data_IF_331357002556
#
_entry.id   IF_331357002556
#
_cell.length_a   1.000
_cell.length_b   1.000
_cell.length_c   1.000
_cell.angle_alpha   90.00
_cell.angle_beta   90.00
_cell.angle_gamma   90.00
#
_symmetry.space_group_name_H-M   'P 1'
#
loop_
_entity.id
_entity.type
_entity.pdbx_description
1 polymer ?
#
# COMPACT_ATOMS: atom_id res chain seq x y z
N UNK A 1 2.50 -14.79 13.41
CA UNK A 1 1.53 -14.26 12.89
C UNK A 1 0.84 -15.48 12.87
N UNK A 2 -0.24 -15.74 12.74
CA UNK A 2 -1.32 -16.44 12.34
C UNK A 2 -1.82 -16.16 10.87
N UNK A 3 -1.62 -17.30 9.87
CA UNK A 3 -2.54 -16.94 8.76
C UNK A 3 -4.00 -17.11 8.80
N UNK A 4 -4.91 -16.04 8.60
CA UNK A 4 -6.13 -15.63 8.97
C UNK A 4 -6.97 -16.53 8.23
N UNK A 5 -7.88 -17.44 8.93
CA UNK A 5 -9.14 -18.77 7.81
C UNK A 5 -10.00 -17.95 7.31
N UNK A 6 -10.57 -16.62 7.35
CA UNK A 6 -11.62 -16.29 7.07
C UNK A 6 -11.18 -14.37 6.11
N UNK A 7 -12.12 -13.96 5.44
CA UNK A 7 -11.99 -12.67 5.33
C UNK A 7 -11.41 -11.65 6.39
N UNK A 8 -10.75 -10.62 5.99
CA UNK A 8 -10.01 -9.67 6.81
C UNK A 8 -10.07 -8.60 6.33
N UNK A 9 -10.77 -7.43 7.16
CA UNK A 9 -10.49 -5.92 6.98
C UNK A 9 -9.32 -5.73 6.82
N UNK A 10 -9.39 -4.59 5.17
CA UNK A 10 -8.09 -4.32 4.72
C UNK A 10 -8.10 -2.94 4.66
N UNK A 11 -6.85 -2.07 4.05
CA UNK A 11 -6.77 -1.22 4.03
C UNK A 11 -5.44 -1.42 2.77
N UNK A 12 -5.96 -0.66 1.29
CA UNK A 12 -4.50 -0.96 0.57
C UNK A 12 -4.36 0.43 0.30
N UNK A 13 -2.98 0.85 0.87
CA UNK A 13 -2.53 1.82 0.19
C UNK A 13 -0.74 1.69 -0.92
N UNK A 14 -1.66 2.34 -2.29
CA UNK A 14 -0.68 2.29 -3.55
C UNK A 14 -0.46 3.25 -4.22
N UNK A 15 0.58 3.36 -4.87
CA UNK A 15 0.78 4.83 -5.74
C UNK A 15 0.74 3.92 -7.26
N UNK A 16 -0.53 3.73 -7.00
CA UNK A 16 -1.55 3.06 -8.84
C UNK A 16 -1.28 3.56 -9.94
N UNK A 17 -0.66 5.26 -10.33
CA UNK A 17 -0.22 5.87 -11.04
C UNK A 17 1.15 4.97 -11.64
N UNK A 18 1.93 5.10 -10.48
CA UNK A 18 3.35 4.59 -10.81
C UNK A 18 3.32 3.56 -11.33
N UNK A 19 3.32 2.10 -11.44
CA UNK A 19 3.21 1.17 -12.25
C UNK A 19 1.80 0.47 -12.60
N UNK A 20 1.63 -0.69 -13.26
CA UNK A 20 0.63 -1.24 -14.30
C UNK A 20 0.15 -2.71 -12.79
N UNK A 21 1.09 -2.62 -11.79
CA UNK A 21 0.54 -3.77 -11.22
C UNK A 21 -0.54 -3.28 -9.75
N UNK A 22 -0.10 -2.49 -9.77
CA UNK A 22 -1.22 -1.86 -8.66
C UNK A 22 -2.02 -1.71 -9.11
N UNK A 23 -3.06 -1.25 -10.21
CA UNK A 23 -3.94 -1.36 -10.82
C UNK A 23 -4.61 -3.32 -10.59
N UNK A 24 -3.70 -3.75 -11.12
CA UNK A 24 -4.14 -5.43 -10.97
C UNK A 24 -4.47 -5.58 -9.46
N UNK A 25 -3.41 -5.39 -8.16
CA UNK A 25 -3.68 -5.07 -6.97
C UNK A 25 -5.16 -4.55 -6.39
N UNK A 26 -5.67 -3.60 -6.71
CA UNK A 26 -6.70 -2.80 -6.68
C UNK A 26 -8.08 -3.79 -6.96
N UNK A 27 -8.11 -3.89 -8.32
CA UNK A 27 -8.76 -5.27 -9.01
C UNK A 27 -9.10 -6.45 -8.56
N UNK A 28 -7.69 -6.96 -7.85
CA UNK A 28 -8.18 -8.60 -7.07
C UNK A 28 -8.92 -7.97 -5.97
N UNK A 29 -8.13 -7.44 -5.15
CA UNK A 29 -8.81 -6.70 -3.75
C UNK A 29 -10.55 -6.57 -3.94
N UNK A 30 -10.91 -5.52 -4.58
CA UNK A 30 -11.94 -5.43 -5.21
C UNK A 30 -12.88 -7.11 -5.95
N UNK A 31 -12.57 -8.04 -6.26
CA UNK A 31 -12.86 -9.42 -7.03
C UNK A 31 -12.98 -9.88 -5.80
N UNK A 32 -12.06 -10.33 -4.85
CA UNK A 32 -11.91 -10.69 -3.51
C UNK A 32 -12.97 -10.62 -2.26
N UNK A 33 -14.10 -10.50 -2.21
CA UNK A 33 -15.02 -10.05 -1.14
C UNK A 33 -15.15 -11.46 -0.35
N UNK A 34 -14.66 -12.69 -0.37
CA UNK A 34 -14.71 -13.98 0.01
C UNK A 34 -13.24 -13.97 1.59
N UNK A 35 -12.67 -12.92 0.98
CA UNK A 35 -11.24 -13.07 1.77
C UNK A 35 -10.87 -11.58 2.10
N UNK A 36 -11.05 -10.21 1.34
CA UNK A 36 -10.99 -9.25 2.04
C UNK A 36 -12.16 -8.22 1.84
N UNK A 37 -12.18 -7.35 2.94
CA UNK A 37 -13.23 -6.74 2.95
C UNK A 37 -12.41 -5.58 3.10
N UNK A 38 -12.38 -4.87 1.86
CA UNK A 38 -11.57 -3.52 1.48
C UNK A 38 -12.32 -2.13 1.83
N UNK A 39 -11.82 -1.94 3.20
CA UNK A 39 -12.69 -0.74 3.81
C UNK A 39 -12.05 0.95 3.50
N UNK A 40 -10.68 0.97 2.84
CA UNK A 40 -10.41 2.23 1.96
C UNK A 40 -9.21 1.89 1.14
N UNK A 41 -9.09 2.64 0.00
CA UNK A 41 -8.10 2.62 -0.47
C UNK A 41 -6.91 4.35 -0.11
N UNK A 42 -5.98 4.14 0.14
CA UNK A 42 -4.71 5.59 0.16
C UNK A 42 -4.40 5.35 -0.89
N UNK A 43 -4.08 6.94 -1.38
CA UNK A 43 -2.69 6.94 -2.42
C UNK A 43 -1.41 7.53 -1.45
N UNK A 44 -0.73 6.61 -2.06
CA UNK A 44 0.65 6.53 -1.39
C UNK A 44 1.16 7.79 -2.90
N UNK A 45 2.35 8.65 -2.17
CA UNK A 45 3.38 9.53 -2.76
C UNK A 45 4.33 8.82 -3.45
N UNK A 46 4.97 8.97 -4.99
CA UNK A 46 5.95 8.70 -5.67
C UNK A 46 6.44 9.33 -6.15
N UNK A 47 7.78 9.97 -6.88
CA UNK A 47 8.51 10.35 -7.46
C UNK A 47 9.40 9.88 -8.42
N UNK A 48 9.42 10.07 -9.75
CA UNK A 48 10.50 9.35 -10.74
C UNK A 48 10.10 10.11 -11.99
N UNK A 49 10.22 9.08 -12.82
CA UNK A 49 10.25 10.80 -14.62
C UNK A 49 8.32 10.40 -15.06
N UNK A 50 7.54 9.97 -14.02
CA UNK A 50 6.17 10.10 -14.42
C UNK A 50 5.62 11.11 -13.51
N UNK A 51 6.03 11.91 -12.17
CA UNK A 51 5.64 12.22 -11.60
C UNK A 51 6.72 13.72 -11.22
N UNK A 52 6.34 14.90 -11.03
CA UNK A 52 7.29 16.13 -10.51
C UNK A 52 7.63 15.82 -9.23
N UNK A 53 7.12 15.32 -8.56
CA UNK A 53 7.56 15.47 -7.19
C UNK A 53 6.62 14.28 -6.35
N UNK A 54 6.90 13.95 -4.94
CA UNK A 54 5.44 12.97 -4.16
C UNK A 54 4.20 13.78 -4.15
N UNK A 55 4.36 15.00 -3.85
CA UNK A 55 2.73 15.31 -4.06
C UNK A 55 1.86 15.22 -5.65
N UNK A 56 2.80 15.31 -6.41
CA UNK A 56 2.41 14.88 -8.41
C UNK A 56 1.97 13.65 -8.40
N UNK A 57 2.97 12.76 -7.37
CA UNK A 57 3.14 11.61 -7.84
C UNK A 57 1.30 10.57 -6.82
N UNK A 58 1.38 11.66 -5.69
CA UNK A 58 0.49 11.32 -4.81
C UNK A 58 -0.99 11.26 -5.46
N UNK A 59 -1.43 12.62 -6.33
CA UNK A 59 -2.61 12.97 -6.44
C UNK A 59 -2.68 12.46 -8.16
N UNK A 60 -1.71 11.95 -8.63
CA UNK A 60 -1.90 11.20 -9.90
C UNK A 60 -2.69 9.76 -9.57
N UNK A 61 -2.06 9.14 -8.41
CA UNK A 61 -2.51 7.80 -8.09
C UNK A 61 -4.01 8.51 -7.52
N UNK A 62 -4.19 8.98 -6.89
CA UNK A 62 -5.44 9.70 -6.13
C UNK A 62 -6.65 9.65 -7.17
N UNK A 63 -5.99 9.97 -8.64
CA UNK A 63 -6.97 9.94 -9.61
C UNK A 63 -7.38 8.87 -10.25
N UNK A 64 -6.11 8.08 -10.42
CA UNK A 64 -6.18 6.98 -11.13
C UNK A 64 -6.89 5.81 -10.26
N UNK A 65 -6.85 5.55 -8.82
CA UNK A 65 -7.70 5.03 -8.09
C UNK A 65 -9.32 5.29 -8.17
N UNK A 66 -9.32 6.85 -8.58
CA UNK A 66 -10.63 6.81 -8.69
C UNK A 66 -11.11 6.33 -10.01
N UNK A 67 -10.54 6.94 -11.24
CA UNK A 67 -10.79 5.64 -12.65
C UNK A 67 -11.23 4.60 -12.37
N UNK A 68 -10.20 3.75 -11.58
CA UNK A 68 -10.16 2.26 -11.64
C UNK A 68 -11.44 1.67 -11.23
N UNK A 69 -11.98 2.56 -10.40
CA UNK A 69 -13.64 2.55 -9.06
C UNK A 69 -14.45 2.65 -9.84
N UNK A 70 -14.90 3.50 -10.72
CA UNK A 70 -15.81 3.91 -11.80
C UNK A 70 -15.59 2.75 -12.78
N UNK A 71 -14.46 2.36 -13.41
CA UNK A 71 -14.57 1.18 -14.59
C UNK A 71 -15.11 -0.39 -13.82
N UNK A 72 -15.11 -0.66 -12.52
CA UNK A 72 -15.13 -1.45 -11.43
C UNK A 72 -16.67 -1.49 -11.13
N UNK A 73 -16.98 -0.09 -11.27
CA UNK A 73 -18.65 0.13 -10.87
C UNK A 73 -18.81 -0.07 -9.14
N UNK A 74 -17.53 -0.07 -8.14
CA UNK A 74 -17.39 -0.05 -6.74
C UNK A 74 -17.40 1.06 -6.32
N UNK A 75 -17.58 1.38 -5.29
CA UNK A 75 -17.87 2.46 -4.38
C UNK A 75 -16.75 2.26 -2.80
N UNK A 76 -15.76 2.71 -3.15
CA UNK A 76 -14.93 2.28 -1.67
C UNK A 76 -14.26 3.79 -1.47
N UNK A 77 -14.11 4.17 -0.44
CA UNK A 77 -13.61 5.61 0.27
C UNK A 77 -12.13 5.66 -0.15
N UNK A 78 -11.48 6.74 -0.62
CA UNK A 78 -10.96 6.92 -1.00
C UNK A 78 -9.71 8.33 -0.54
N UNK A 79 -8.79 7.99 -0.20
CA UNK A 79 -8.49 9.09 0.66
C UNK A 79 -6.72 9.87 -0.09
N UNK A 80 -6.66 11.54 0.23
CA UNK A 80 -5.36 11.76 -0.58
C UNK A 80 -4.23 11.11 0.37
N UNK A 81 -3.19 11.06 -0.01
CA UNK A 81 -2.05 10.41 0.78
C UNK A 81 -1.09 11.86 1.05
N UNK A 82 0.20 11.38 1.64
CA UNK A 82 1.11 12.78 1.87
C UNK A 82 1.63 13.04 0.72
N UNK A 83 1.78 14.27 1.12
CA UNK A 83 2.39 14.80 0.25
C UNK A 83 3.77 15.14 0.00
N UNK A 84 4.06 14.93 0.92
CA UNK A 84 6.02 15.12 0.43
C UNK A 84 6.64 13.29 1.67
N UNK A 85 8.05 13.22 1.33
CA UNK A 85 8.29 12.17 2.10
C UNK A 85 8.78 13.09 3.94
N UNK A 86 8.43 11.80 4.72
CA UNK A 86 8.64 12.28 6.08
C UNK A 86 10.16 13.11 6.48
N UNK A 87 10.47 14.29 7.40
CA UNK A 87 12.00 15.35 6.88
C UNK A 87 12.67 14.19 8.13
N UNK A 88 12.12 13.64 8.94
CA UNK A 88 12.76 13.02 9.89
C UNK A 88 12.18 11.45 10.43
N UNK A 89 12.14 10.58 11.06
CA UNK A 89 11.82 9.81 11.94
C UNK A 89 10.91 9.93 13.03
N UNK A 90 10.71 11.60 13.28
CA UNK A 90 9.86 11.97 14.15
C UNK A 90 8.62 12.94 13.95
N UNK A 91 8.46 13.42 12.86
CA UNK A 91 7.56 14.33 12.27
C UNK A 91 7.18 13.61 11.24
N UNK A 92 5.68 13.55 11.85
CA UNK A 92 4.43 12.89 10.34
C UNK A 92 4.71 13.95 9.32
N UNK A 93 3.81 13.39 8.13
CA UNK A 93 3.40 14.25 7.28
C UNK A 93 1.56 13.89 7.39
N UNK A 94 1.39 14.73 7.87
CA UNK A 94 -0.28 14.83 8.33
C UNK A 94 -1.26 14.68 6.88
N UNK A 95 -1.84 13.99 6.41
CA UNK A 95 -2.97 13.90 5.22
C UNK A 95 -4.34 12.69 5.85
N UNK A 96 -4.91 13.16 4.99
CA UNK A 96 -6.50 12.63 4.75
C UNK A 96 -6.22 10.63 4.70
N UNK A 97 -5.46 10.32 4.14
CA UNK A 97 -5.02 9.21 4.62
C UNK A 97 -4.48 8.33 5.56
N UNK A 98 -3.42 9.12 5.78
CA UNK A 98 -2.34 8.54 7.81
C UNK A 98 -3.85 8.79 8.37
N UNK A 99 -4.19 9.85 8.73
CA UNK A 99 -6.01 10.35 9.73
C UNK A 99 -6.85 8.66 9.50
N UNK A 100 -7.34 8.74 8.21
CA UNK A 100 -8.12 7.62 8.07
C UNK A 100 -7.37 6.22 8.23
N UNK A 101 -6.05 5.86 8.06
CA UNK A 101 -5.46 4.72 8.67
C UNK A 101 -5.55 4.90 10.34
N UNK A 102 -5.08 5.59 11.06
CA UNK A 102 -5.51 5.88 12.43
C UNK A 102 -6.34 5.56 13.22
N UNK A 103 -7.60 6.59 12.20
CA UNK A 103 -8.98 5.95 13.23
C UNK A 103 -9.39 4.69 12.78
N UNK A 104 -9.06 3.81 11.32
CA UNK A 104 -9.78 2.69 11.11
C UNK A 104 -8.86 1.45 11.85
N UNK A 105 -7.85 1.88 12.43
CA UNK A 105 -7.24 0.75 13.36
C UNK A 105 -7.45 1.10 14.25
N UNK A 106 -7.42 1.87 15.34
CA UNK A 106 -8.36 2.39 16.19
C UNK A 106 -9.50 1.96 16.23
N UNK A 107 -10.99 1.21 15.17
CA UNK A 107 -11.64 0.60 15.11
C UNK A 107 -11.56 -0.67 15.30
N UNK A 108 -9.95 -1.57 15.65
CA UNK A 108 -9.66 -2.46 15.42
C UNK A 108 -9.10 -3.13 16.99
N UNK A 109 -8.76 -4.32 16.81
CA UNK A 109 -8.26 -5.20 18.10
C UNK A 109 -7.13 -5.60 17.60
N UNK A 110 -6.18 -6.04 19.06
CA UNK A 110 -5.26 -6.87 18.56
C UNK A 110 -5.94 -8.32 18.19
N UNK A 111 -6.65 -9.01 18.40
CA UNK A 111 -7.35 -10.08 18.45
C UNK A 111 -7.77 -10.31 16.43
N UNK A 112 -8.68 -8.76 16.11
CA UNK A 112 -9.10 -8.79 15.36
C UNK A 112 -8.56 -7.57 14.63
N UNK A 113 -7.29 -7.26 14.07
CA UNK A 113 -6.34 -6.31 13.36
C UNK A 113 -6.97 -6.22 12.51
N UNK A 114 -6.53 -4.63 12.04
CA UNK A 114 -6.86 -3.95 10.43
C UNK A 114 -5.78 -4.73 9.90
N UNK A 115 -5.69 -5.49 8.68
CA UNK A 115 -4.46 -5.31 7.85
C UNK A 115 -4.31 -4.08 6.92
N UNK A 116 -3.37 -3.67 6.77
CA UNK A 116 -2.84 -2.90 5.81
C UNK A 116 -1.84 -3.35 5.01
N UNK A 117 -2.33 -3.38 3.66
CA UNK A 117 -1.40 -3.73 2.72
C UNK A 117 -0.64 -2.34 1.78
N UNK A 118 0.02 -2.23 1.69
CA UNK A 118 1.18 -1.34 1.09
C UNK A 118 1.84 -1.59 0.11
N UNK A 119 1.95 -1.10 -0.76
CA UNK A 119 2.61 -1.80 -2.32
C UNK A 119 3.25 -0.53 -2.93
N UNK A 120 3.91 0.79 -2.15
CA UNK A 120 4.10 1.92 -2.62
C UNK A 120 5.09 2.07 -1.52
N UNK A 121 6.01 3.68 -1.72
CA UNK A 121 6.22 4.05 -0.40
C UNK A 121 5.57 4.54 0.83
N UNK A 122 6.09 3.87 1.85
CA UNK A 122 5.30 3.42 3.41
C UNK A 122 4.90 4.92 4.16
N UNK A 123 5.10 6.39 3.34
CA UNK A 123 5.18 7.46 4.07
C UNK A 123 3.56 7.67 5.06
N UNK A 124 2.69 7.12 4.40
CA UNK A 124 1.17 7.33 5.32
C UNK A 124 1.23 6.63 6.35
N UNK A 125 1.67 5.06 6.07
CA UNK A 125 1.39 4.48 7.54
C UNK A 125 2.72 4.61 8.20
N UNK A 126 3.61 5.19 8.06
CA UNK A 126 4.69 5.74 9.08
C UNK A 126 3.68 7.13 9.60
N UNK A 127 3.06 7.82 8.68
CA UNK A 127 2.69 9.19 9.42
C UNK A 127 1.94 8.54 10.26
N UNK A 128 0.68 7.75 9.97
CA UNK A 128 -0.17 6.86 11.03
C UNK A 128 0.55 6.52 11.88
N UNK A 129 1.49 6.04 12.19
CA UNK A 129 2.29 5.87 13.46
C UNK A 129 2.70 6.26 14.09
N UNK A 130 2.61 7.65 13.80
CA UNK A 130 3.97 8.95 14.49
C UNK A 130 2.49 9.53 15.29
N UNK A 131 1.39 9.25 14.57
CA UNK A 131 0.10 10.25 14.96
C UNK A 131 -0.59 10.10 15.88
N UNK A 132 -0.44 8.59 15.85
CA UNK A 132 -0.69 7.24 17.05
C UNK A 132 -0.19 6.20 16.73
N UNK A 133 0.81 5.85 17.69
CA UNK A 133 1.40 4.93 18.27
C UNK A 133 0.31 3.63 18.47
N UNK A 134 -0.34 3.86 19.09
CA UNK A 134 -1.35 2.76 20.07
C UNK A 134 -1.65 1.99 18.82
N UNK A 135 -2.03 2.48 17.24
CA UNK A 135 -2.34 1.50 16.58
C UNK A 135 -1.46 0.33 15.78
N UNK A 136 0.05 0.01 16.23
CA UNK A 136 0.68 -0.53 16.30
C UNK A 136 0.19 -2.01 16.95
N UNK A 137 -0.45 -2.42 17.64
CA UNK A 137 -1.13 -3.21 18.13
C UNK A 137 -2.08 -3.60 17.75
N UNK A 138 -2.79 -2.88 17.14
CA UNK A 138 -4.36 -3.31 16.28
C UNK A 138 -4.46 -3.29 14.75
N UNK A 139 -3.07 -3.17 14.15
CA UNK A 139 -2.90 -3.51 12.70
C UNK A 139 -2.07 -4.33 12.44
N UNK A 140 -2.28 -5.27 11.11
CA UNK A 140 -1.15 -5.81 10.75
C UNK A 140 -0.66 -5.44 9.55
N UNK A 141 0.46 -5.09 9.62
CA UNK A 141 1.38 -4.63 8.28
C UNK A 141 1.49 -5.35 6.97
N UNK A 142 1.39 -5.74 5.81
CA UNK A 142 1.84 -6.23 4.62
C UNK A 142 2.35 -5.49 3.71
N UNK A 143 3.83 -5.32 4.04
CA UNK A 143 4.47 -4.43 2.61
C UNK A 143 5.12 -4.73 1.31
N UNK A 144 4.77 -4.41 0.61
CA UNK A 144 5.86 -4.65 -0.80
C UNK A 144 7.42 -3.85 -0.53
N UNK A 145 8.56 -4.09 -0.26
CA UNK A 145 9.07 -2.88 0.31
C UNK A 145 10.29 -3.75 0.45
N UNK A 146 11.67 -2.97 -0.17
CA UNK A 146 13.12 -3.88 0.01
C UNK A 146 13.63 -4.88 -1.13
N UNK A 147 14.99 -5.76 -0.39
CA UNK A 147 15.11 -7.05 -1.01
C UNK A 147 15.17 -8.16 -0.17
N UNK A 148 14.88 -8.89 -0.43
CA UNK A 148 15.37 -10.36 0.51
C UNK A 148 16.77 -10.17 1.42
N UNK A 149 17.05 -10.31 2.28
CA UNK A 149 18.15 -10.50 3.15
C UNK A 149 19.28 -11.07 2.84
N UNK A 150 19.11 -12.16 1.81
CA UNK A 150 20.51 -12.14 1.55
C UNK A 150 20.97 -11.50 -0.06
N UNK A 151 20.05 -10.56 -0.13
CA UNK A 151 20.35 -9.62 -1.35
C UNK A 151 21.57 -8.72 -1.18
N UNK A 152 22.51 -8.65 -2.67
CA UNK A 152 23.73 -7.54 -1.63
C UNK A 152 23.03 -6.41 -1.74
N UNK A 153 22.19 -5.76 -1.34
CA UNK A 153 21.82 -4.38 -1.03
C UNK A 153 20.30 -4.06 -1.26
N UNK A 154 19.85 -3.32 -0.41
CA UNK A 154 18.33 -2.93 -0.15
C UNK A 154 17.47 -1.91 -0.59
N UNK A 155 18.25 -1.00 -2.44
CA UNK A 155 18.14 -0.32 -2.43
C UNK A 155 16.92 -1.00 -3.60
N UNK A 156 15.90 -1.18 -3.15
CA UNK A 156 14.27 -1.69 -4.02
C UNK A 156 13.36 0.25 -3.92
N UNK A 157 12.75 0.23 -4.77
CA UNK A 157 11.73 1.48 -5.59
C UNK A 157 11.22 2.09 -3.77
N UNK A 158 9.80 1.25 -3.21
CA UNK A 158 9.70 1.90 -2.33
C UNK A 158 9.70 1.89 -1.21
N UNK A 159 11.18 1.34 -0.97
CA UNK A 159 12.35 1.31 0.15
C UNK A 159 12.47 2.90 0.07
N UNK A 160 13.37 3.17 -0.86
CA UNK A 160 14.57 4.34 -0.75
C UNK A 160 13.23 5.72 -1.41
N UNK A 161 12.05 5.75 -1.79
CA UNK A 161 11.24 6.76 -1.43
C UNK A 161 11.27 7.65 -0.65
N UNK A 162 10.91 6.87 0.93
CA UNK A 162 11.32 7.11 1.69
C UNK A 162 11.47 6.07 3.22
N UNK A 163 13.07 6.37 3.39
CA UNK A 163 14.11 5.44 4.59
C UNK A 163 13.28 6.12 5.49
N UNK A 164 13.14 7.00 6.36
CA UNK A 164 12.61 7.40 7.26
C UNK A 164 11.61 7.19 8.18
N UNK A 165 10.41 7.10 6.79
CA UNK A 165 9.23 6.17 7.14
C UNK A 165 9.43 4.79 7.19
N UNK A 166 10.34 4.20 6.55
CA UNK A 166 10.71 2.86 6.30
C UNK A 166 11.39 2.25 7.93
N UNK A 167 12.27 3.18 8.18
CA UNK A 167 12.53 3.13 9.72
C UNK A 167 12.04 3.03 10.57
N UNK A 168 10.91 4.38 10.35
CA UNK A 168 9.64 4.63 11.96
C UNK A 168 8.90 3.23 11.75
N UNK A 169 8.58 2.37 10.91
CA UNK A 169 7.39 1.09 10.36
C UNK A 169 8.56 -0.23 11.14
N UNK A 170 9.79 0.04 11.00
CA UNK A 170 10.72 -1.27 11.40
C UNK A 170 10.89 -0.97 13.04
N UNK A 171 10.56 -0.04 13.37
CA UNK A 171 10.95 0.12 14.92
C UNK A 171 9.57 0.60 15.94
N UNK A 172 8.52 0.77 14.97
CA UNK A 172 7.19 0.79 15.72
C UNK A 172 7.02 0.05 16.82
N UNK A 173 7.13 -1.67 16.37
CA UNK A 173 6.54 -2.50 16.91
C UNK A 173 5.57 -3.33 16.05
N UNK A 174 5.13 -2.36 15.40
CA UNK A 174 3.65 -3.25 14.32
C UNK A 174 3.91 -4.46 13.84
N UNK A 175 3.20 -5.78 13.92
CA UNK A 175 3.73 -6.55 13.27
C UNK A 175 3.54 -6.48 11.68
N UNK A 176 4.71 -6.84 11.06
CA UNK A 176 5.21 -6.52 10.15
C UNK A 176 5.45 -7.99 9.04
N UNK A 177 4.94 -8.00 7.91
CA UNK A 177 5.20 -8.72 6.86
C UNK A 177 5.72 -7.94 5.65
N UNK A 178 7.17 -8.62 5.36
CA UNK A 178 8.02 -8.10 4.27
C UNK A 178 7.66 -8.50 3.24
N UNK A 179 7.62 -8.16 2.08
CA UNK A 179 7.23 -8.98 0.55
C UNK A 179 8.27 -8.42 -0.38
N UNK A 180 9.81 -8.98 -0.24
CA UNK A 180 10.64 -8.35 -0.63
C UNK A 180 10.64 -8.33 -2.81
N UNK A 181 11.02 -6.99 -2.84
CA UNK A 181 10.75 -7.34 -4.26
C UNK A 181 12.19 -8.21 -5.00
N UNK A 182 13.20 -7.91 -5.17
CA UNK A 182 14.43 -8.94 -5.31
C UNK A 182 14.15 -10.20 -4.24
N UNK A 183 13.96 -11.24 -5.17
CA UNK A 183 14.46 -12.84 -4.09
C UNK A 183 12.75 -13.36 -3.85
N UNK A 184 11.56 -12.34 -4.08
CA UNK A 184 10.19 -13.02 -3.44
C UNK A 184 8.95 -12.41 -5.20
N UNK A 185 9.31 -11.10 -5.10
CA UNK A 185 7.78 -10.60 -5.90
C UNK A 185 8.32 -10.66 -7.04
N UNK A 186 9.62 -10.63 -7.60
CA UNK A 186 9.91 -10.82 -9.04
C UNK A 186 9.69 -12.15 -9.70
N UNK A 187 9.51 -13.00 -8.63
CA UNK A 187 8.85 -14.27 -8.92
C UNK A 187 7.93 -14.40 -9.92
N UNK A 188 6.44 -13.18 -8.98
CA UNK A 188 5.37 -13.02 -9.83
C UNK A 188 5.25 -12.55 -10.84
N UNK A 189 5.21 -13.41 -11.93
CA UNK A 189 5.47 -12.98 -13.50
C UNK A 189 4.06 -13.49 -14.30
N UNK A 190 3.80 -12.93 -15.53
CA UNK A 190 3.15 -13.07 -16.05
C UNK A 190 3.69 -13.12 -17.53
N UNK A 191 3.06 -13.40 -18.39
CA UNK A 191 3.48 -13.74 -20.38
C UNK A 191 2.78 -12.61 -20.90
N UNK A 192 3.25 -12.21 -22.58
CA UNK A 192 2.66 -12.19 -23.24
C UNK A 192 1.20 -12.26 -23.58
N UNK A 193 1.77 -13.75 -24.11
CA UNK A 193 0.67 -14.48 -24.11
C UNK A 193 -0.54 -15.01 -23.24
N UNK A 194 -0.26 -14.85 -21.76
CA UNK A 194 -1.09 -14.95 -21.04
C UNK A 194 -1.96 -13.83 -20.76
N UNK A 195 -1.31 -12.96 -20.92
CA UNK A 195 -2.17 -11.37 -21.15
C UNK A 195 -3.33 -11.91 -22.33
N UNK A 196 -2.63 -12.31 -23.16
CA UNK A 196 -3.38 -12.08 -24.30
C UNK A 196 -4.44 -12.74 -24.23
N UNK A 197 -4.33 -14.34 -24.14
CA UNK A 197 -5.21 -15.34 -23.50
C UNK A 197 -6.21 -15.29 -23.14
N UNK A 198 -5.95 -14.22 -21.87
CA UNK A 198 -6.95 -13.64 -20.84
C UNK A 198 -7.76 -12.47 -21.24
N UNK A 199 -6.48 -11.79 -21.59
CA UNK A 199 -7.59 -10.28 -21.58
C UNK A 199 -7.64 -9.73 -23.26
N UNK A 200 -7.41 -10.61 -24.20
CA UNK A 200 -8.08 -10.06 -26.05
C UNK A 200 -9.25 -9.97 -25.69
N UNK A 201 -10.25 -9.17 -26.32
CA UNK A 201 -11.59 -9.50 -26.85
C UNK A 201 -12.24 -9.04 -25.28
N UNK A 202 -11.84 -9.16 -24.13
CA UNK A 202 -12.49 -8.58 -23.33
C UNK A 202 -12.49 -7.11 -22.79
N UNK A 203 -12.12 -6.20 -23.78
CA UNK A 203 -12.91 -4.65 -22.97
C UNK A 203 -13.60 -4.40 -24.56
N UNK A 204 -14.52 -3.93 -24.26
CA UNK A 204 -15.48 -3.56 -25.50
C UNK A 204 -14.72 -2.33 -26.51
#
# INVERSE_FOLDING_TARGET
LEIPTGPVDMVLDTDAYNEIDDQFAISYALRAPDRVRLLALCAAPFKNERSTGPADGMEKSYQEILHLLRLAEEKVPVYRGSTDYLPDEKTPVVSDAAEALARLAMEHTTEEPLYVAAIGAITNVASALLLKPEIADRMVLVWLGGNAIDWPDNREFNMLQDVAAARVVFDSGVPLVILPCQGVVTHFTTTGPELEFWLRGRNP
#
